data_IF_482398922284
#
_entry.id   IF_482398922284
#
_cell.length_a   1.000
_cell.length_b   1.000
_cell.length_c   1.000
_cell.angle_alpha   90.00
_cell.angle_beta   90.00
_cell.angle_gamma   90.00
#
_symmetry.space_group_name_H-M   'P 1'
#
loop_
_entity.id
_entity.type
_entity.pdbx_description
1 polymer ?
#
# COMPACT_ATOMS: atom_id res chain seq x y z
N UNK A 1 -42.47 29.96 -42.38
CA UNK A 1 -43.46 29.65 -40.97
C UNK A 1 -43.05 28.25 -40.77
N UNK A 2 -42.74 28.01 -39.29
CA UNK A 2 -42.33 26.89 -38.81
C UNK A 2 -40.53 26.68 -38.69
N UNK A 3 -40.18 27.67 -37.36
CA UNK A 3 -40.06 26.88 -36.33
C UNK A 3 -39.19 25.55 -36.15
N UNK A 4 -37.57 25.76 -35.93
CA UNK A 4 -37.28 25.98 -34.84
C UNK A 4 -36.91 24.36 -33.98
N UNK A 5 -35.60 23.89 -33.62
CA UNK A 5 -35.53 23.12 -32.69
C UNK A 5 -33.86 22.77 -32.77
N UNK A 6 -33.40 23.60 -32.41
CA UNK A 6 -31.73 22.93 -31.44
C UNK A 6 -31.87 22.40 -30.43
N UNK A 7 -31.78 21.08 -30.95
CA UNK A 7 -31.25 19.93 -29.28
C UNK A 7 -30.25 20.83 -29.14
N UNK A 8 -30.25 21.54 -27.58
CA UNK A 8 -29.32 21.53 -26.95
C UNK A 8 -28.95 20.08 -26.13
N UNK A 9 -28.62 19.45 -26.46
CA UNK A 9 -27.77 18.15 -25.89
C UNK A 9 -26.88 18.91 -24.99
N UNK A 10 -28.18 18.29 -23.40
CA UNK A 10 -27.20 18.70 -22.35
C UNK A 10 -25.70 17.72 -22.19
N UNK A 11 -24.45 18.02 -22.63
CA UNK A 11 -23.84 17.04 -21.60
C UNK A 11 -23.98 17.57 -20.47
N UNK A 12 -24.52 16.27 -19.82
CA UNK A 12 -24.25 15.48 -18.63
C UNK A 12 -22.08 15.69 -18.93
N UNK A 13 -21.32 16.14 -18.21
CA UNK A 13 -20.26 16.35 -18.09
C UNK A 13 -20.39 15.71 -16.41
N UNK A 14 -20.57 14.13 -16.46
CA UNK A 14 -19.61 13.08 -15.17
C UNK A 14 -18.04 14.14 -15.47
N UNK A 15 -17.82 15.07 -14.88
CA UNK A 15 -16.42 14.90 -14.47
C UNK A 15 -15.79 13.67 -14.15
N UNK A 16 -14.99 13.14 -14.23
CA UNK A 16 -14.74 11.66 -14.10
C UNK A 16 -13.26 12.27 -13.02
N UNK A 17 -13.60 12.47 -12.23
CA UNK A 17 -12.58 12.90 -11.04
C UNK A 17 -11.86 11.70 -11.50
N UNK A 18 -10.39 12.51 -12.63
CA UNK A 18 -9.52 11.78 -12.52
C UNK A 18 -8.75 11.29 -11.49
N UNK A 19 -9.20 10.19 -11.21
CA UNK A 19 -8.62 9.02 -10.12
C UNK A 19 -7.00 9.81 -9.55
N UNK A 20 -6.70 10.40 -8.79
CA UNK A 20 -5.66 10.87 -8.00
C UNK A 20 -4.79 9.71 -7.72
N UNK A 21 -4.83 8.52 -7.84
CA UNK A 21 -5.09 7.62 -6.77
C UNK A 21 -3.78 6.61 -7.38
N UNK A 22 -2.82 6.58 -7.16
CA UNK A 22 -1.90 5.47 -7.71
C UNK A 22 -1.71 4.22 -6.78
N UNK A 23 -1.55 3.33 -7.59
CA UNK A 23 -1.56 2.06 -6.08
C UNK A 23 -0.14 1.45 -6.95
N UNK A 24 0.83 0.65 -5.46
CA UNK A 24 1.67 -0.13 -5.47
C UNK A 24 1.42 -1.45 -5.45
N UNK A 25 1.85 -2.53 -5.99
CA UNK A 25 1.99 -3.86 -5.88
C UNK A 25 3.23 -4.16 -5.29
N UNK A 26 3.39 -4.74 -4.01
CA UNK A 26 4.09 -5.49 -3.16
C UNK A 26 4.22 -7.03 -3.62
N UNK A 27 5.13 -7.93 -3.13
CA UNK A 27 5.31 -9.28 -3.39
C UNK A 27 6.01 -9.79 -1.95
N UNK A 28 5.83 -10.07 -0.91
CA UNK A 28 6.97 -9.98 0.62
C UNK A 28 7.07 -12.13 0.57
N UNK A 29 8.10 -11.72 0.83
CA UNK A 29 8.58 -13.59 1.15
C UNK A 29 7.89 -13.88 2.75
N UNK A 30 7.73 -14.87 3.00
CA UNK A 30 7.20 -15.34 4.73
C UNK A 30 8.56 -15.20 5.44
N UNK A 31 8.62 -14.17 6.89
CA UNK A 31 9.14 -14.57 7.54
C UNK A 31 9.66 -15.92 8.16
N UNK A 32 8.83 -16.49 8.74
CA UNK A 32 8.47 -17.76 9.20
C UNK A 32 7.61 -18.89 8.64
N UNK A 33 7.88 -19.78 8.40
CA UNK A 33 6.79 -20.92 8.20
C UNK A 33 6.87 -22.66 9.24
N UNK A 34 5.94 -22.97 9.27
CA UNK A 34 6.19 -24.08 9.51
C UNK A 34 4.72 -25.24 9.68
N UNK A 35 4.88 -26.46 9.90
CA UNK A 35 3.53 -26.93 9.84
C UNK A 35 3.25 -27.86 11.78
N UNK A 36 2.15 -27.85 12.00
CA UNK A 36 2.03 -29.09 13.17
C UNK A 36 1.43 -30.01 13.36
N UNK A 37 1.95 -31.66 13.37
CA UNK A 37 0.99 -32.87 12.97
C UNK A 37 1.02 -33.82 14.31
N UNK A 38 -0.60 -34.08 14.12
CA UNK A 38 -1.24 -34.36 15.48
C UNK A 38 -0.72 -35.86 15.84
N UNK A 39 -0.04 -36.46 15.07
CA UNK A 39 0.78 -37.90 15.28
C UNK A 39 2.07 -37.55 16.18
N UNK A 40 2.51 -36.60 16.10
CA UNK A 40 3.98 -36.78 16.60
C UNK A 40 3.84 -34.91 17.16
N UNK A 41 2.77 -34.64 18.41
CA UNK A 41 2.45 -33.53 19.38
C UNK A 41 3.33 -32.80 19.83
N UNK A 42 4.19 -33.19 19.97
CA UNK A 42 6.04 -32.31 20.40
C UNK A 42 6.67 -32.12 19.42
N UNK A 43 6.92 -33.03 18.01
CA UNK A 43 7.53 -32.73 17.47
C UNK A 43 8.02 -30.93 16.45
N UNK A 44 8.37 -30.76 16.44
CA UNK A 44 8.62 -29.26 15.45
C UNK A 44 9.28 -29.71 13.91
N UNK A 45 8.78 -28.98 12.95
CA UNK A 45 9.29 -29.45 11.55
C UNK A 45 9.26 -28.06 10.92
N UNK A 46 10.47 -27.69 11.46
CA UNK A 46 11.27 -25.78 11.02
C UNK A 46 12.45 -27.00 10.17
N UNK A 47 12.64 -25.97 9.06
CA UNK A 47 13.21 -26.20 8.18
C UNK A 47 13.07 -27.79 6.90
N UNK A 48 11.87 -28.09 6.86
CA UNK A 48 11.14 -28.54 6.09
C UNK A 48 11.13 -28.05 4.93
N UNK A 49 11.31 -28.84 3.96
CA UNK A 49 11.21 -28.19 2.72
C UNK A 49 9.73 -28.14 1.81
N UNK A 50 8.85 -28.43 2.66
CA UNK A 50 7.39 -28.34 2.34
C UNK A 50 6.77 -28.37 3.86
N UNK A 51 5.59 -27.59 3.82
CA UNK A 51 4.16 -27.19 4.43
C UNK A 51 3.42 -28.69 4.31
N UNK A 52 2.70 -28.74 5.27
CA UNK A 52 1.57 -30.01 5.06
C UNK A 52 0.22 -29.50 5.50
N UNK A 53 -1.04 -29.92 4.94
CA UNK A 53 -2.06 -29.77 5.03
C UNK A 53 -2.70 -31.31 4.84
N UNK A 54 -2.97 -31.58 6.15
CA UNK A 54 -3.40 -33.03 5.92
C UNK A 54 -5.10 -33.13 6.60
N UNK A 55 -5.85 -34.27 6.91
CA UNK A 55 -7.01 -34.60 7.00
C UNK A 55 -6.94 -36.07 7.22
N UNK A 56 -6.72 -36.49 8.56
CA UNK A 56 -6.74 -38.48 8.86
C UNK A 56 -6.89 -38.81 10.44
N UNK A 57 -7.85 -39.32 10.74
CA UNK A 57 -8.15 -39.66 11.83
C UNK A 57 -7.04 -39.31 12.77
N UNK A 58 -6.85 -38.74 13.85
CA UNK A 58 -5.72 -38.37 15.09
C UNK A 58 -4.58 -38.06 14.45
N UNK A 59 -4.58 -37.75 13.01
CA UNK A 59 -2.91 -37.21 12.16
C UNK A 59 -3.21 -36.01 11.46
N UNK A 60 -3.99 -35.46 11.76
CA UNK A 60 -4.43 -34.16 10.90
C UNK A 60 -2.65 -33.28 11.27
N UNK A 61 -2.84 -32.65 10.02
CA UNK A 61 -1.66 -31.48 10.18
C UNK A 61 -2.39 -30.10 9.52
N UNK A 62 -1.79 -29.11 10.15
CA UNK A 62 -2.15 -27.66 9.60
C UNK A 62 -0.60 -26.65 9.64
N UNK A 63 -0.66 -25.89 8.49
CA UNK A 63 0.37 -25.16 8.47
C UNK A 63 0.47 -23.39 9.17
N UNK A 64 1.06 -22.85 9.38
CA UNK A 64 0.65 -21.64 9.86
C UNK A 64 2.15 -20.85 9.43
N UNK A 65 1.96 -19.85 9.14
CA UNK A 65 2.79 -19.08 8.10
C UNK A 65 2.83 -17.30 8.72
N UNK A 66 3.45 -16.43 8.40
CA UNK A 66 3.96 -15.11 8.88
C UNK A 66 4.74 -14.48 7.44
N UNK A 67 4.51 -13.20 7.56
CA UNK A 67 5.07 -12.12 7.01
C UNK A 67 5.29 -10.87 7.78
N UNK A 68 6.74 -10.30 7.09
CA UNK A 68 6.66 -8.91 7.65
C UNK A 68 6.07 -7.97 6.39
N UNK A 69 5.18 -6.89 7.33
CA UNK A 69 4.30 -6.37 6.35
C UNK A 69 5.19 -5.05 6.65
N UNK A 70 5.90 -4.54 7.52
CA UNK A 70 6.93 -3.40 7.46
C UNK A 70 6.84 -2.26 6.61
N UNK A 71 7.20 -2.84 4.95
CA UNK A 71 7.40 -2.16 4.37
C UNK A 71 5.77 -1.57 3.46
N UNK A 72 4.96 -1.56 3.78
CA UNK A 72 3.59 -1.41 3.54
C UNK A 72 3.26 0.07 4.76
N UNK A 73 3.26 1.33 4.33
CA UNK A 73 2.81 2.18 5.18
C UNK A 73 1.51 1.62 6.15
N UNK A 74 1.84 2.59 7.42
CA UNK A 74 0.59 2.29 8.45
C UNK A 74 -0.46 2.80 7.60
N UNK A 75 -1.61 2.39 8.48
CA UNK A 75 -3.03 3.42 7.91
C UNK A 75 -3.18 3.10 6.50
N UNK A 76 -2.15 3.18 5.94
CA UNK A 76 -2.98 3.01 4.40
C UNK A 76 -4.15 2.38 3.75
N UNK A 77 -4.73 2.48 2.58
CA UNK A 77 -5.84 1.31 2.25
C UNK A 77 -5.01 0.19 1.46
N UNK A 78 -5.41 -0.93 1.59
CA UNK A 78 -5.59 -2.51 1.45
C UNK A 78 -6.44 -2.34 0.35
N UNK A 79 -6.27 -2.10 -1.31
CA UNK A 79 -6.86 -2.29 -1.82
C UNK A 79 -6.94 -3.73 -2.46
N UNK A 80 -5.73 -4.76 -2.08
CA UNK A 80 -5.74 -6.19 -2.62
C UNK A 80 -4.68 -7.26 -1.59
N UNK A 81 -4.91 -7.82 -1.15
CA UNK A 81 -3.59 -8.54 -0.59
C UNK A 81 -4.26 -10.39 -0.90
N UNK A 82 -3.38 -11.13 -1.20
CA UNK A 82 -3.28 -12.98 -1.51
C UNK A 82 -2.28 -13.22 -1.42
N UNK A 83 -2.62 -14.67 -0.12
CA UNK A 83 -1.30 -14.82 0.17
C UNK A 83 -1.59 -16.78 -0.90
N UNK A 84 -0.30 -16.28 -0.95
CA UNK A 84 0.01 -17.89 -1.89
C UNK A 84 0.73 -19.25 -1.92
N UNK A 85 0.10 -20.01 -2.05
CA UNK A 85 1.20 -21.29 -1.30
C UNK A 85 0.88 -22.15 -2.92
N UNK A 86 2.43 -22.52 -3.27
CA UNK A 86 2.55 -23.28 -4.20
C UNK A 86 2.31 -24.91 -3.66
N UNK A 87 1.41 -25.13 -4.28
CA UNK A 87 0.49 -26.84 -4.24
C UNK A 87 1.54 -27.61 -4.93
N UNK A 88 2.59 -28.33 -4.41
CA UNK A 88 3.61 -29.30 -5.31
C UNK A 88 3.09 -30.97 -5.42
N UNK A 89 1.95 -31.14 -4.48
CA UNK A 89 1.17 -32.49 -3.80
C UNK A 89 0.53 -32.32 -3.84
N UNK A 90 -1.29 -32.71 -5.11
CA UNK A 90 -2.77 -32.61 -4.55
C UNK A 90 -2.97 -33.60 -3.62
N UNK A 91 -4.45 -33.16 -2.55
CA UNK A 91 -4.94 -34.47 -2.21
C UNK A 91 -5.16 -35.30 -3.02
N UNK A 92 -5.73 -36.50 -2.75
CA UNK A 92 -6.44 -37.77 -3.46
C UNK A 92 -8.01 -37.55 -4.11
N UNK A 93 -8.36 -36.54 -3.54
CA UNK A 93 -9.65 -36.05 -3.81
C UNK A 93 -9.75 -34.51 -3.49
N UNK A 94 -10.37 -33.72 -4.02
CA UNK A 94 -10.80 -32.67 -3.81
C UNK A 94 -11.18 -32.10 -2.37
N UNK A 95 -10.30 -30.99 -1.76
CA UNK A 95 -10.78 -30.63 -0.10
C UNK A 95 -10.79 -29.29 -0.14
N UNK A 96 -11.44 -28.15 0.66
CA UNK A 96 -11.90 -26.92 1.21
C UNK A 96 -10.43 -26.97 2.28
N UNK A 97 -9.90 -26.12 1.83
CA UNK A 97 -8.68 -25.25 3.24
C UNK A 97 -8.55 -23.88 3.20
N UNK A 98 -8.96 -23.89 4.59
CA UNK A 98 -9.35 -23.07 5.46
C UNK A 98 -8.14 -22.15 5.77
N UNK A 99 -8.37 -20.73 5.60
CA UNK A 99 -7.51 -19.84 6.64
C UNK A 99 -7.55 -18.92 7.58
N UNK A 100 -7.36 -18.78 8.35
CA UNK A 100 -7.55 -18.13 9.97
C UNK A 100 -6.93 -17.56 9.75
N UNK A 101 -6.89 -15.54 10.33
CA UNK A 101 -5.86 -15.41 11.39
C UNK A 101 -5.04 -15.75 12.85
N UNK A 102 -3.93 -15.74 12.87
CA UNK A 102 -3.41 -16.35 14.13
C UNK A 102 -3.69 -15.00 14.76
N UNK A 103 -4.01 -15.28 16.70
CA UNK A 103 -3.94 -14.11 17.20
C UNK A 103 -2.64 -15.06 18.59
N UNK A 104 -2.35 -15.89 18.34
CA UNK A 104 -1.09 -16.10 19.56
C UNK A 104 0.07 -15.81 19.16
N UNK A 105 0.96 -15.38 19.86
CA UNK A 105 2.76 -15.69 19.41
C UNK A 105 2.94 -16.86 19.27
N UNK A 106 4.10 -17.22 17.97
CA UNK A 106 4.56 -18.42 18.14
C UNK A 106 5.78 -18.20 17.42
N UNK A 107 6.63 -19.53 17.25
CA UNK A 107 8.16 -19.26 16.47
C UNK A 107 8.45 -20.47 15.41
N UNK A 108 8.90 -20.03 14.22
CA UNK A 108 9.21 -21.12 13.46
C UNK A 108 9.81 -22.53 14.12
N UNK A 109 10.71 -22.12 15.00
CA UNK A 109 11.64 -23.35 15.77
C UNK A 109 10.78 -23.66 16.71
N UNK A 110 9.65 -23.17 17.41
CA UNK A 110 8.98 -23.16 18.74
C UNK A 110 7.70 -24.16 18.70
N UNK A 111 7.24 -23.76 17.35
CA UNK A 111 5.62 -24.41 17.24
C UNK A 111 5.38 -25.98 16.87
N UNK A 112 4.85 -26.62 17.48
CA UNK A 112 3.78 -27.70 18.25
C UNK A 112 2.61 -28.29 17.97
N UNK A 113 2.29 -29.50 17.86
CA UNK A 113 0.75 -29.50 17.94
C UNK A 113 0.16 -28.82 19.20
N UNK A 114 1.07 -29.30 20.22
CA UNK A 114 0.52 -29.25 21.87
C UNK A 114 0.56 -27.43 21.51
N UNK A 115 1.61 -27.14 22.04
CA UNK A 115 1.62 -25.56 22.11
C UNK A 115 0.99 -24.87 20.73
N UNK A 116 0.81 -24.77 19.54
CA UNK A 116 -0.24 -23.81 19.00
C UNK A 116 -1.03 -23.06 19.03
N UNK A 117 -0.87 -21.45 18.47
CA UNK A 117 -1.40 -21.03 19.12
C UNK A 117 -3.06 -20.79 18.37
N UNK A 118 -3.68 -20.11 19.28
CA UNK A 118 -5.48 -19.83 18.76
C UNK A 118 -5.05 -19.16 17.32
N UNK A 119 -6.25 -19.02 16.97
CA UNK A 119 -6.99 -18.67 15.54
C UNK A 119 -7.79 -17.54 15.96
N UNK A 120 -8.51 -16.89 14.79
CA UNK A 120 -9.43 -15.86 15.26
C UNK A 120 -11.11 -16.77 14.70
N UNK A 121 -11.74 -16.94 15.91
CA UNK A 121 -13.11 -17.74 15.35
C UNK A 121 -13.78 -17.21 13.77
N UNK A 122 -14.00 -16.25 13.53
CA UNK A 122 -14.08 -15.93 11.77
C UNK A 122 -13.12 -16.72 11.00
N UNK A 123 -13.14 -16.89 9.87
CA UNK A 123 -13.01 -17.26 8.85
C UNK A 123 -11.99 -15.98 7.95
N UNK A 124 -11.13 -16.14 8.04
CA UNK A 124 -10.56 -15.20 6.67
C UNK A 124 -11.11 -15.64 5.47
N UNK A 125 -10.91 -16.81 5.26
CA UNK A 125 -10.82 -17.20 3.32
C UNK A 125 -11.08 -18.63 3.43
N UNK A 126 -11.48 -19.32 2.28
CA UNK A 126 -11.30 -20.49 2.31
C UNK A 126 -11.13 -20.68 0.56
N UNK A 127 -10.25 -22.12 0.05
CA UNK A 127 -10.32 -22.48 -1.18
C UNK A 127 -10.54 -23.83 -1.78
N UNK A 128 -10.90 -24.03 -2.61
CA UNK A 128 -10.64 -25.89 -3.42
C UNK A 128 -9.31 -26.19 -3.74
N UNK A 129 -8.79 -27.04 -3.16
CA UNK A 129 -7.54 -27.61 -3.21
C UNK A 129 -7.53 -27.96 -5.10
N UNK A 130 -8.85 -28.63 -5.17
CA UNK A 130 -8.70 -29.54 -6.27
C UNK A 130 -7.98 -31.14 -6.35
N UNK A 131 -7.53 -31.74 -7.35
CA UNK A 131 -6.51 -32.53 -7.43
C UNK A 131 -5.51 -32.78 -8.74
N UNK A 132 -5.61 -31.77 -9.13
CA UNK A 132 -4.02 -30.66 -9.47
C UNK A 132 -3.09 -30.49 -8.68
N UNK A 133 -1.82 -30.91 -9.09
CA UNK A 133 -0.48 -30.66 -8.81
C UNK A 133 -0.10 -29.73 -9.54
N UNK A 134 1.28 -29.12 -8.74
CA UNK A 134 2.07 -27.75 -9.18
C UNK A 134 1.28 -26.61 -9.31
N UNK A 135 0.35 -26.08 -8.30
CA UNK A 135 -0.40 -24.94 -9.11
C UNK A 135 -0.10 -23.92 -7.83
N UNK A 136 -0.59 -22.90 -7.76
CA UNK A 136 -1.40 -21.94 -6.83
C UNK A 136 -1.95 -22.03 -6.75
N UNK A 137 -2.08 -22.30 -4.96
CA UNK A 137 -3.66 -22.06 -3.90
C UNK A 137 -3.18 -20.73 -3.24
N UNK A 138 -4.16 -19.83 -3.42
CA UNK A 138 -4.68 -18.82 -3.46
C UNK A 138 -5.54 -18.05 -2.73
N UNK A 139 -5.31 -17.61 -1.31
CA UNK A 139 -6.28 -16.72 -0.01
C UNK A 139 -6.43 -15.44 0.06
N UNK A 140 -8.03 -14.57 -0.22
CA UNK A 140 -8.05 -13.64 -0.29
C UNK A 140 -7.62 -12.65 1.43
N UNK A 141 -6.93 -12.35 1.92
CA UNK A 141 -6.30 -11.99 3.22
C UNK A 141 -6.32 -10.14 3.63
N UNK A 142 -6.93 -9.68 2.53
CA UNK A 142 -7.13 -8.40 2.24
C UNK A 142 -7.20 -7.68 3.64
N UNK A 143 -8.51 -8.00 4.59
CA UNK A 143 -9.32 -7.44 5.67
C UNK A 143 -7.88 -7.59 6.83
N UNK A 144 -7.51 -8.81 6.90
CA UNK A 144 -6.63 -9.20 8.03
C UNK A 144 -5.46 -8.15 7.73
N UNK A 145 -4.91 -8.08 6.53
CA UNK A 145 -3.32 -7.04 6.35
C UNK A 145 -4.04 -5.42 6.61
N UNK A 146 -5.51 -5.29 5.85
CA UNK A 146 -5.94 -3.72 6.61
C UNK A 146 -6.07 -3.51 8.01
N UNK A 147 -5.89 -4.66 8.74
CA UNK A 147 -6.17 -4.53 10.40
C UNK A 147 -4.33 -4.78 11.12
N UNK A 148 -3.79 -5.36 10.13
CA UNK A 148 -2.23 -4.95 10.73
C UNK A 148 -1.83 -3.94 10.35
N UNK A 149 -1.94 -3.02 9.38
CA UNK A 149 -1.78 -1.92 9.12
C UNK A 149 -2.05 -0.85 9.81
N UNK A 150 -3.10 -1.05 10.33
CA UNK A 150 -4.22 0.26 11.11
C UNK A 150 -3.98 -0.16 12.73
N UNK A 151 -2.62 -1.23 12.77
CA UNK A 151 -2.73 -1.49 14.22
C UNK A 151 -3.78 -2.41 15.27
N UNK A 152 -4.81 -2.83 14.23
CA UNK A 152 -6.04 -3.27 14.91
C UNK A 152 -6.24 -4.43 15.46
N UNK A 153 -5.11 -5.48 14.88
CA UNK A 153 -4.50 -6.63 15.33
C UNK A 153 -2.95 -6.26 15.44
N UNK A 154 -2.72 -7.27 15.78
CA UNK A 154 -1.36 -7.67 15.84
C UNK A 154 -1.18 -8.74 15.25
N UNK A 155 0.08 -8.73 13.85
CA UNK A 155 0.56 -9.83 13.06
C UNK A 155 1.15 -11.17 13.64
N UNK A 156 0.43 -11.89 13.69
CA UNK A 156 1.26 -13.30 14.41
C UNK A 156 0.85 -14.02 12.90
N UNK A 157 0.34 -13.51 11.32
CA UNK A 157 0.35 -14.44 10.42
C UNK A 157 -0.76 -15.28 10.44
N UNK A 158 -1.10 -16.46 9.62
CA UNK A 158 -2.49 -17.22 9.44
C UNK A 158 -1.99 -18.72 9.81
N UNK A 159 -2.66 -19.39 10.20
CA UNK A 159 -3.07 -21.03 9.94
C UNK A 159 -3.83 -21.34 8.93
N UNK A 160 -3.50 -22.36 8.22
CA UNK A 160 -4.23 -23.34 7.27
C UNK A 160 -4.19 -24.74 7.77
N UNK A 161 -5.64 -25.15 7.15
CA UNK A 161 -6.00 -26.06 7.64
C UNK A 161 -7.38 -27.20 7.12
N UNK A 162 -7.55 -27.93 6.96
CA UNK A 162 -8.28 -28.42 6.34
C UNK A 162 -10.05 -28.62 7.21
N UNK A 163 -10.80 -27.87 6.29
CA UNK A 163 -12.45 -27.56 6.92
C UNK A 163 -12.65 -28.59 8.04
N UNK A 164 -12.54 -29.57 7.12
CA UNK A 164 -12.82 -31.00 7.58
C UNK A 164 -11.91 -32.15 7.52
N UNK A 165 -11.46 -31.62 9.29
CA UNK A 165 -10.36 -32.86 9.71
C UNK A 165 -10.87 -33.69 10.12
N UNK A 166 -9.94 -35.28 10.58
CA UNK A 166 -10.50 -36.32 10.76
C UNK A 166 -11.04 -37.65 9.68
N UNK A 167 -10.63 -37.03 8.30
CA UNK A 167 -10.99 -38.20 7.53
C UNK A 167 -10.68 -39.39 7.72
N UNK A 168 -11.31 -40.13 7.42
CA UNK A 168 -10.88 -41.70 7.72
C UNK A 168 -10.06 -42.49 6.23
N UNK A 169 -10.74 -41.47 4.95
CA UNK A 169 -10.17 -41.40 3.96
C UNK A 169 -7.96 -41.83 3.89
N UNK A 170 -7.46 -42.07 3.50
CA UNK A 170 -6.00 -42.12 3.35
C UNK A 170 -5.70 -41.38 2.07
N UNK A 171 -4.54 -40.36 1.85
CA UNK A 171 -4.19 -39.57 1.10
C UNK A 171 -4.70 -38.44 1.18
N UNK A 172 -5.72 -37.77 2.06
CA UNK A 172 -5.56 -36.56 1.70
C UNK A 172 -5.32 -35.24 2.58
N UNK A 173 -3.82 -35.52 2.09
CA UNK A 173 -2.69 -34.40 2.18
C UNK A 173 -2.42 -33.76 1.22
N UNK A 174 -2.23 -32.49 1.11
CA UNK A 174 -1.28 -31.34 0.20
C UNK A 174 0.42 -31.23 0.73
N UNK A 175 0.62 -31.12 -0.07
CA UNK A 175 2.94 -30.69 0.07
C UNK A 175 2.78 -29.13 -0.71
N UNK A 176 2.79 -28.01 0.00
CA UNK A 176 2.97 -27.09 -0.59
C UNK A 176 4.80 -26.76 -0.05
N UNK A 177 5.51 -25.95 -1.51
CA UNK A 177 6.63 -25.92 -0.89
C UNK A 177 7.00 -24.67 0.25
N UNK A 178 7.56 -24.96 1.16
CA UNK A 178 7.94 -23.89 2.26
C UNK A 178 8.99 -22.75 1.80
N UNK A 179 9.42 -21.88 3.10
CA UNK A 179 10.70 -20.83 2.91
C UNK A 179 11.85 -21.02 2.54
N UNK A 180 12.01 -22.83 2.57
CA UNK A 180 13.52 -23.40 3.06
C UNK A 180 13.66 -24.12 1.54
N UNK A 181 12.44 -23.62 0.60
CA UNK A 181 12.65 -24.96 -0.45
C UNK A 181 13.76 -23.82 -1.66
N UNK A 182 15.15 -24.59 -1.83
CA UNK A 182 15.87 -24.05 -2.85
C UNK A 182 15.84 -24.09 -4.04
N UNK A 183 15.15 -25.12 -4.52
CA UNK A 183 15.49 -25.24 -6.19
C UNK A 183 14.56 -24.59 -6.85
N UNK A 184 13.31 -23.86 -6.40
CA UNK A 184 12.60 -22.98 -7.40
C UNK A 184 12.18 -22.21 -6.39
N UNK A 185 13.02 -20.70 -5.75
CA UNK A 185 12.82 -19.74 -4.76
C UNK A 185 11.15 -18.97 -5.48
N UNK A 186 10.92 -19.03 -6.78
CA UNK A 186 10.06 -18.05 -6.83
C UNK A 186 8.61 -19.35 -6.69
N UNK A 187 8.29 -19.75 -6.55
CA UNK A 187 7.58 -21.01 -5.93
C UNK A 187 7.30 -20.97 -4.43
N UNK A 188 7.84 -20.10 -3.46
CA UNK A 188 8.15 -20.16 -2.11
C UNK A 188 6.74 -19.58 -1.92
N UNK A 189 6.58 -19.56 -0.59
CA UNK A 189 5.29 -19.12 -0.48
C UNK A 189 5.07 -17.09 -0.38
N UNK A 190 4.32 -16.39 -0.78
CA UNK A 190 4.14 -15.34 -1.20
C UNK A 190 2.79 -14.77 -0.67
N UNK A 191 2.80 -13.37 -0.08
CA UNK A 191 1.78 -12.53 0.20
C UNK A 191 1.69 -11.19 -1.05
N UNK A 192 1.15 -11.08 -1.58
CA UNK A 192 1.30 -10.30 -2.82
C UNK A 192 0.05 -9.27 -2.22
N UNK A 193 0.79 -7.89 -1.63
CA UNK A 193 -0.24 -6.76 -1.47
C UNK A 193 0.30 -5.84 -2.66
N UNK A 194 -1.47 -4.99 -3.23
CA UNK A 194 -1.66 -3.93 -3.27
C UNK A 194 -2.55 -2.80 -2.33
N UNK A 195 -1.83 -1.77 -2.36
CA UNK A 195 -2.28 -0.49 -1.47
C UNK A 195 -1.80 0.48 -2.31
N UNK A 196 -3.16 1.81 -1.87
CA UNK A 196 -2.92 2.61 -2.22
C UNK A 196 -1.49 3.59 -1.88
N UNK A 197 -0.75 4.51 -2.66
CA UNK A 197 0.32 5.16 -2.99
C UNK A 197 -0.06 6.74 -2.18
N UNK A 198 0.19 7.12 -1.26
CA UNK A 198 0.06 8.57 -0.49
C UNK A 198 0.82 9.39 -1.51
N UNK A 199 -0.16 10.68 -2.24
CA UNK A 199 0.66 11.63 -2.62
C UNK A 199 0.29 13.03 -2.37
N UNK A 200 0.58 13.84 -2.60
CA UNK A 200 -0.13 15.16 -3.22
C UNK A 200 0.64 16.06 -4.31
N UNK A 201 0.04 17.13 -4.31
CA UNK A 201 0.28 17.32 -5.88
C UNK A 201 0.08 19.39 -5.65
N UNK A 202 1.10 20.36 -5.63
CA UNK A 202 0.56 21.05 -6.36
C UNK A 202 -0.26 21.79 -7.72
N UNK A 203 -1.53 22.73 -7.28
CA UNK A 203 -3.01 22.47 -8.74
C UNK A 203 -2.98 24.17 -8.31
N UNK A 204 -3.45 24.39 -9.57
CA UNK A 204 -4.78 25.39 -9.54
C UNK A 204 -6.09 25.24 -8.53
N UNK A 205 -6.93 26.43 -8.50
CA UNK A 205 -8.24 26.31 -8.03
C UNK A 205 -8.91 25.36 -8.85
N UNK A 206 -8.99 24.74 -10.16
CA UNK A 206 -9.62 24.17 -10.61
C UNK A 206 -9.43 22.75 -10.31
N UNK A 207 -7.95 22.49 -9.70
CA UNK A 207 -7.51 21.08 -9.17
C UNK A 207 -6.55 20.47 -10.31
N UNK A 208 -6.07 21.23 -11.21
CA UNK A 208 -5.60 21.02 -12.63
C UNK A 208 -3.71 21.25 -11.69
N UNK A 209 -3.07 19.96 -11.77
CA UNK A 209 -1.25 20.10 -11.92
C UNK A 209 -0.99 21.51 -12.26
N UNK A 210 -0.36 21.89 -11.29
CA UNK A 210 0.49 23.35 -11.86
C UNK A 210 1.60 23.48 -10.62
N UNK A 211 2.75 23.61 -11.18
CA UNK A 211 4.08 23.50 -10.54
C UNK A 211 4.79 24.94 -10.74
N UNK A 212 3.98 26.14 -11.62
CA UNK A 212 5.07 27.35 -11.58
C UNK A 212 3.93 28.36 -11.39
N UNK A 213 3.90 28.94 -10.26
CA UNK A 213 2.76 30.29 -10.06
C UNK A 213 3.44 31.92 -9.99
N UNK A 214 2.85 32.61 -10.54
CA UNK A 214 2.96 33.77 -10.48
C UNK A 214 2.60 34.62 -9.04
N UNK A 215 3.44 35.57 -8.76
CA UNK A 215 3.34 36.29 -7.21
C UNK A 215 2.36 36.33 -6.83
N UNK A 216 1.09 36.95 -7.60
CA UNK A 216 -0.23 37.14 -7.58
C UNK A 216 -1.20 35.97 -7.54
N UNK A 217 -1.07 34.55 -7.55
CA UNK A 217 -1.28 33.57 -7.54
C UNK A 217 -1.78 33.08 -6.87
N UNK A 218 -3.12 32.33 -6.33
CA UNK A 218 -3.23 30.88 -5.01
C UNK A 218 -2.40 29.81 -5.27
N UNK A 219 -1.82 29.33 -4.13
CA UNK A 219 -1.25 28.05 -4.68
C UNK A 219 -2.15 27.04 -3.66
N UNK A 220 -3.00 26.17 -4.48
CA UNK A 220 -3.53 25.15 -4.06
C UNK A 220 -2.97 24.02 -4.21
N UNK A 221 -3.33 22.74 -3.20
CA UNK A 221 -3.03 21.42 -3.86
C UNK A 221 -4.44 20.39 -3.39
N UNK A 222 -3.74 18.90 -4.25
CA UNK A 222 -4.49 18.23 -3.77
C UNK A 222 -3.83 16.87 -3.80
N UNK A 223 -4.72 15.84 -2.72
CA UNK A 223 -3.64 14.85 -2.42
C UNK A 223 -4.51 13.32 -2.08
N UNK A 224 -3.69 12.80 -1.98
CA UNK A 224 -4.64 10.84 -2.02
C UNK A 224 -4.14 10.29 -1.56
N UNK A 225 -4.51 8.54 -1.15
CA UNK A 225 -4.09 7.65 -0.30
C UNK A 225 -3.45 7.76 1.17
N UNK A 226 -4.00 8.91 1.64
CA UNK A 226 -3.78 9.59 2.90
C UNK A 226 -5.03 8.44 3.60
N UNK A 227 -4.63 8.50 5.09
CA UNK A 227 -6.09 7.87 6.02
C UNK A 227 -7.64 8.86 5.90
N UNK A 228 -8.11 7.64 5.87
CA UNK A 228 -9.77 8.35 5.62
C UNK A 228 -10.53 8.80 7.04
N UNK A 229 -11.41 9.85 6.32
CA UNK A 229 -11.90 10.37 7.74
C UNK A 229 -10.70 11.11 8.92
N UNK A 230 -9.55 11.42 8.73
CA UNK A 230 -8.74 12.08 9.65
C UNK A 230 -8.74 13.66 9.22
N UNK A 231 -7.90 14.18 10.19
CA UNK A 231 -6.89 15.00 9.80
C UNK A 231 -5.65 15.31 10.13
N UNK A 232 -5.30 16.02 8.92
CA UNK A 232 -3.71 16.41 8.76
C UNK A 232 -3.21 17.68 8.24
N UNK A 233 -2.29 17.74 8.89
CA UNK A 233 -1.47 19.12 8.67
C UNK A 233 -1.06 19.51 7.10
N UNK A 234 -1.04 20.49 6.70
CA UNK A 234 -0.58 20.69 5.06
C UNK A 234 0.86 21.93 5.27
N UNK A 235 1.40 21.92 5.00
CA UNK A 235 3.03 22.50 5.11
C UNK A 235 3.48 22.93 3.80
N UNK A 236 3.38 24.00 3.16
CA UNK A 236 4.44 24.57 2.13
C UNK A 236 6.18 24.80 2.89
N UNK A 237 6.71 24.28 2.67
CA UNK A 237 8.05 24.73 2.98
C UNK A 237 8.91 24.93 2.03
N UNK A 238 10.10 25.96 1.84
CA UNK A 238 11.54 25.79 1.09
C UNK A 238 11.90 24.65 0.81
N UNK A 239 12.28 24.56 -0.43
CA UNK A 239 12.42 23.21 -0.95
C UNK A 239 13.75 22.64 -0.51
N UNK A 240 13.70 21.32 -0.46
CA UNK A 240 14.82 20.57 0.13
C UNK A 240 15.09 19.28 -0.82
N UNK A 241 16.96 19.30 -1.69
CA UNK A 241 16.98 18.71 -2.27
C UNK A 241 17.09 17.27 -1.61
N UNK A 242 17.58 16.79 -0.19
CA UNK A 242 17.46 15.46 0.60
C UNK A 242 16.45 15.86 2.01
N UNK A 243 15.72 14.67 2.07
CA UNK A 243 14.91 14.73 3.15
C UNK A 243 15.05 13.72 3.87
N UNK A 244 15.25 13.86 5.16
CA UNK A 244 15.34 12.57 6.36
C UNK A 244 14.11 12.68 7.29
N UNK A 245 13.73 11.67 7.66
CA UNK A 245 12.84 11.33 8.69
C UNK A 245 12.97 12.17 9.94
N UNK A 246 12.34 12.84 10.71
CA UNK A 246 12.26 14.07 11.75
C UNK A 246 13.08 15.33 11.63
N UNK A 247 12.80 15.51 10.24
CA UNK A 247 13.17 16.82 9.69
C UNK A 247 12.01 17.91 10.26
N UNK A 248 12.67 18.92 10.71
CA UNK A 248 10.98 20.13 11.28
C UNK A 248 10.42 20.41 10.19
N UNK A 249 9.61 20.55 9.87
CA UNK A 249 8.78 21.12 8.81
C UNK A 249 8.37 22.84 9.37
N UNK A 250 8.82 23.65 8.93
CA UNK A 250 8.65 25.25 9.24
C UNK A 250 7.89 25.20 7.47
N UNK A 251 6.90 26.03 7.97
CA UNK A 251 5.67 27.03 7.30
C UNK A 251 6.31 27.58 6.92
N UNK A 252 6.08 28.47 5.32
CA UNK A 252 6.04 29.33 5.09
C UNK A 252 5.15 30.20 4.36
N UNK A 253 3.83 29.76 4.60
CA UNK A 253 2.74 29.80 3.31
C UNK A 253 1.63 30.69 4.41
N UNK A 254 2.46 30.54 5.70
CA UNK A 254 0.93 31.80 6.86
C UNK A 254 0.76 30.75 8.07
N UNK A 255 1.28 29.48 8.24
CA UNK A 255 0.93 28.79 8.89
C UNK A 255 0.54 27.26 8.59
N UNK A 256 0.65 26.27 8.80
CA UNK A 256 0.21 24.81 7.95
C UNK A 256 -1.70 24.60 8.33
N UNK A 257 -2.02 23.99 7.32
CA UNK A 257 -3.81 23.82 6.94
C UNK A 257 -3.78 22.86 7.14
N UNK A 258 -4.46 22.91 8.44
CA UNK A 258 -5.37 21.67 9.11
C UNK A 258 -6.56 21.39 8.15
N UNK A 259 -6.44 20.24 7.41
CA UNK A 259 -7.42 19.54 6.40
C UNK A 259 -8.03 18.25 7.29
N UNK A 260 -9.54 18.11 6.80
CA UNK A 260 -9.81 17.36 7.23
C UNK A 260 -10.14 15.79 6.08
N UNK A 261 -9.42 15.16 5.69
CA UNK A 261 -9.42 13.75 4.88
C UNK A 261 -10.95 13.31 4.11
N UNK A 262 -11.29 12.97 3.34
CA UNK A 262 -12.77 12.63 2.92
C UNK A 262 -12.91 11.47 2.93
N UNK A 263 -13.76 10.45 3.32
CA UNK A 263 -13.85 8.97 3.35
C UNK A 263 -12.93 8.35 2.40
N UNK A 264 -12.80 8.53 1.39
CA UNK A 264 -11.70 7.50 0.66
C UNK A 264 -9.88 8.29 0.71
N UNK A 265 -9.88 9.04 1.91
CA UNK A 265 -8.30 9.45 2.23
C UNK A 265 -7.50 10.47 0.80
N UNK A 266 -8.38 11.23 0.78
CA UNK A 266 -8.58 12.10 -0.33
C UNK A 266 -8.65 13.57 -0.07
N UNK A 267 -7.88 14.66 -0.70
CA UNK A 267 -8.31 16.04 -0.24
C UNK A 267 -8.20 16.94 -1.88
N UNK A 268 -9.25 17.34 -2.25
CA UNK A 268 -9.78 18.26 -3.08
C UNK A 268 -8.81 19.43 -3.05
N UNK A 269 -9.07 20.24 -4.19
CA UNK A 269 -7.92 21.37 -4.44
C UNK A 269 -8.25 22.04 -3.07
N UNK A 270 -7.46 22.28 -2.43
CA UNK A 270 -7.55 22.81 -0.92
C UNK A 270 -6.11 23.94 -0.96
N UNK A 271 -6.65 25.63 -1.01
CA UNK A 271 -5.22 26.96 -0.89
C UNK A 271 -4.44 26.14 0.36
N UNK A 272 -3.49 26.56 -0.18
CA UNK A 272 -2.63 26.19 1.03
C UNK A 272 -1.45 27.62 0.81
N UNK A 273 -1.77 28.45 0.20
CA UNK A 273 -1.33 29.77 0.44
C UNK A 273 -1.72 30.61 -0.58
N UNK A 274 -1.97 31.92 -0.06
CA UNK A 274 -2.52 32.81 -0.53
C UNK A 274 -1.87 33.94 -0.94
N UNK A 275 -1.69 34.67 -2.27
CA UNK A 275 -1.34 35.78 -2.91
C UNK A 275 -1.13 36.62 -1.76
N UNK A 276 -0.26 37.86 -1.61
CA UNK A 276 1.46 37.38 -2.81
C UNK A 276 2.32 36.52 -2.24
N UNK A 277 2.58 35.46 -2.75
CA UNK A 277 3.67 34.65 -2.76
C UNK A 277 4.76 34.98 -2.72
N UNK A 278 5.81 34.73 -1.96
CA UNK A 278 7.36 35.21 -1.98
C UNK A 278 7.94 34.50 -3.29
N UNK A 279 9.03 34.71 -3.68
CA UNK A 279 9.61 34.11 -4.58
C UNK A 279 10.55 33.39 -4.22
N UNK A 280 10.45 32.03 -4.99
CA UNK A 280 11.23 30.97 -4.48
C UNK A 280 10.95 29.12 -5.15
N UNK A 281 11.69 28.44 -4.85
CA UNK A 281 11.19 26.97 -4.78
C UNK A 281 10.98 26.14 -3.60
N UNK A 282 9.94 25.98 -3.92
CA UNK A 282 9.05 25.26 -2.62
C UNK A 282 8.78 23.42 -2.58
N UNK A 283 8.71 22.99 -1.72
CA UNK A 283 7.48 21.96 -1.65
C UNK A 283 6.62 21.77 -0.64
N UNK A 284 5.25 20.80 -0.95
CA UNK A 284 4.36 20.50 -0.03
C UNK A 284 4.50 19.29 0.89
N UNK A 285 4.63 19.06 2.14
CA UNK A 285 4.46 18.36 3.06
C UNK A 285 3.46 17.99 3.40
N UNK A 286 2.81 16.78 3.70
CA UNK A 286 1.13 16.16 4.47
C UNK A 286 1.80 15.17 5.52
N UNK A 287 1.77 16.14 6.02
CA UNK A 287 1.96 15.65 8.13
C UNK A 287 0.88 15.09 8.45
N UNK A 288 0.72 13.93 8.63
CA UNK A 288 -0.24 13.02 8.93
C UNK A 288 -0.67 12.66 9.80
N UNK A 289 0.23 12.93 10.85
CA UNK A 289 0.60 12.63 12.41
C UNK A 289 0.55 13.90 13.41
N UNK A 290 0.77 15.09 12.86
CA UNK A 290 0.53 15.96 13.20
C UNK A 290 1.49 16.41 14.31
N UNK A 291 2.99 15.97 14.00
CA UNK A 291 4.30 16.47 15.20
C UNK A 291 4.76 17.31 14.65
N UNK A 292 4.60 18.20 13.63
CA UNK A 292 5.79 19.12 12.69
C UNK A 292 6.59 18.87 12.64
N UNK A 293 7.08 17.56 12.17
CA UNK A 293 8.25 16.59 11.30
C UNK A 293 7.84 15.78 9.92
N UNK A 294 8.20 15.65 9.28
CA UNK A 294 8.50 14.62 8.06
C UNK A 294 8.92 13.14 8.68
N UNK A 295 7.80 12.32 8.14
CA UNK A 295 8.31 11.11 8.48
C UNK A 295 7.74 10.44 7.23
N UNK A 296 8.53 9.18 6.96
CA UNK A 296 9.19 8.77 5.67
C UNK A 296 8.24 8.21 4.84
N UNK A 297 7.20 7.71 5.36
CA UNK A 297 5.53 7.40 4.63
C UNK A 297 4.85 8.62 4.43
N UNK A 298 5.48 9.81 4.75
CA UNK A 298 4.32 11.06 4.63
C UNK A 298 4.77 11.54 2.95
N UNK A 299 3.29 11.85 2.30
CA UNK A 299 3.50 12.56 0.87
C UNK A 299 4.03 13.49 1.33
N UNK A 300 5.03 13.65 0.52
CA UNK A 300 5.91 15.39 -0.53
C UNK A 300 5.38 15.36 -1.92
N UNK A 301 5.11 16.68 -2.53
CA UNK A 301 5.68 17.06 -3.38
C UNK A 301 7.12 17.40 -3.91
N UNK A 302 7.62 16.39 -4.28
CA UNK A 302 9.44 16.83 -4.59
C UNK A 302 9.57 16.42 -5.74
N UNK A 303 8.58 16.28 -6.85
CA UNK A 303 8.88 14.88 -7.74
C UNK A 303 10.29 15.04 -8.79
N UNK A 304 10.92 16.15 -8.66
CA UNK A 304 11.76 16.23 -9.82
C UNK A 304 12.58 17.52 -9.37
N UNK A 305 13.29 17.17 -7.89
CA UNK A 305 14.12 18.29 -7.00
C UNK A 305 13.28 19.18 -6.57
N UNK A 306 11.92 19.86 -7.15
CA UNK A 306 11.26 21.22 -6.37
C UNK A 306 10.01 20.73 -6.55
N UNK A 307 8.65 20.71 -5.81
CA UNK A 307 7.34 20.94 -5.76
C UNK A 307 6.94 21.88 -6.83
N UNK A 308 7.04 22.85 -6.36
CA UNK A 308 6.51 23.97 -7.07
C UNK A 308 7.21 25.30 -6.89
N UNK A 309 7.42 26.01 -7.70
CA UNK A 309 8.28 27.32 -8.12
C UNK A 309 7.08 28.92 -8.22
N UNK A 310 7.43 29.91 -7.65
CA UNK A 310 6.47 31.13 -7.34
C UNK A 310 7.64 32.23 -8.53
N UNK A 311 7.25 32.23 -9.27
CA UNK A 311 7.81 33.53 -9.94
C UNK A 311 7.47 35.07 -9.96
N UNK A 312 8.37 36.37 -10.61
CA UNK A 312 7.28 37.28 -10.70
C UNK A 312 6.77 37.25 -11.79
N UNK A 313 5.52 38.15 -12.24
CA UNK A 313 4.81 38.22 -13.01
C UNK A 313 5.98 38.86 -14.28
N UNK A 314 6.19 38.37 -15.45
CA UNK A 314 6.16 38.48 -16.72
C UNK A 314 5.08 39.93 -17.24
N UNK A 315 5.48 40.78 -18.09
CA UNK A 315 4.41 41.58 -18.79
C UNK A 315 4.39 41.02 -19.69
N UNK A 316 3.58 40.83 -20.39
CA UNK A 316 3.04 40.14 -21.81
C UNK A 316 4.00 40.29 -23.10
N UNK A 317 4.83 41.79 -22.78
CA UNK A 317 5.69 41.99 -23.83
C UNK A 317 7.04 41.64 -23.71
N UNK A 318 7.65 40.99 -23.08
CA UNK A 318 8.46 40.41 -22.68
C UNK A 318 8.83 38.69 -22.89
N UNK A 319 7.80 37.89 -23.27
CA UNK A 319 7.53 36.66 -23.19
C UNK A 319 8.70 36.30 -24.38
N UNK A 320 9.31 36.68 -25.48
CA UNK A 320 10.28 36.31 -26.51
C UNK A 320 11.64 36.27 -25.63
N UNK A 321 11.64 37.19 -24.18
CA UNK A 321 13.27 36.84 -23.82
C UNK A 321 12.64 36.57 -22.80
N UNK A 322 11.58 36.01 -21.97
CA UNK A 322 11.81 34.54 -20.74
C UNK A 322 11.57 33.17 -21.30
N UNK A 323 11.02 32.85 -22.41
CA UNK A 323 11.04 31.76 -22.94
C UNK A 323 12.75 31.17 -22.71
N UNK A 324 13.50 32.15 -23.47
CA UNK A 324 15.03 31.99 -23.38
C UNK A 324 15.46 31.79 -22.32
N UNK A 325 15.58 32.34 -21.05
CA UNK A 325 16.24 32.80 -19.94
C UNK A 325 15.31 31.69 -19.08
N UNK A 326 14.43 30.91 -18.78
CA UNK A 326 14.24 29.88 -18.57
C UNK A 326 14.04 28.61 -19.35
N UNK A 327 14.95 28.53 -20.38
CA UNK A 327 15.35 27.35 -20.79
C UNK A 327 16.73 27.44 -20.86
N UNK A 328 17.17 28.58 -20.91
CA UNK A 328 18.64 28.59 -20.43
C UNK A 328 18.93 28.03 -18.88
N UNK A 329 17.94 28.41 -17.95
CA UNK A 329 18.46 27.96 -16.48
C UNK A 329 17.83 26.63 -16.55
N UNK A 330 16.79 25.93 -17.04
CA UNK A 330 16.80 24.46 -16.67
C UNK A 330 17.77 24.02 -17.38
N UNK A 331 18.84 24.12 -18.74
CA UNK A 331 20.09 23.84 -19.77
C UNK A 331 21.07 23.91 -18.66
N UNK A 332 21.56 25.13 -17.88
CA UNK A 332 22.05 24.98 -16.67
C UNK A 332 22.18 24.16 -15.99
N UNK A 333 20.99 23.95 -15.20
CA UNK A 333 20.82 22.59 -14.00
C UNK A 333 21.05 21.95 -14.37
N UNK A 334 21.10 21.06 -15.81
CA UNK A 334 21.24 19.92 -16.38
C UNK A 334 22.76 19.17 -16.45
N UNK A 335 23.38 20.61 -16.47
CA UNK A 335 24.87 20.40 -16.65
C UNK A 335 25.27 20.06 -15.06
N UNK A 336 24.81 20.03 -13.75
CA UNK A 336 25.33 20.28 -12.48
C UNK A 336 25.27 18.41 -11.81
N UNK A 337 24.36 18.23 -12.61
CA UNK A 337 24.53 16.56 -12.27
C UNK A 337 25.24 15.63 -13.40
N UNK A 338 26.14 16.12 -13.48
CA UNK A 338 27.21 15.27 -14.34
C UNK A 338 28.71 15.56 -13.49
N UNK A 339 28.60 15.98 -12.71
CA UNK A 339 30.10 16.33 -11.82
C UNK A 339 30.04 15.15 -10.74
#
# INVERSE_FOLDING_TARGET
MHKAGILILAMLGIFLLMSIASAETVTIPPTDDSYVNQRDPDENYNHHRYLEVKSKSNKNMRTFIKFDISSIPVETTIISAKLRLYMYNAPGSSRIYDIHRVTGYWTETGITWNNQPNVADSLTDSNSTGTTENKWLEWDVASDVQGFVNNSYTNYGWRIKDRYEDSTISYQWSRFRSREYTEKKGHRPQLVVTYMVRNVTSCDEGGEEKNIFELSENVYCHAAGLPPSTYVDIYVVNNKDEWHAGDTLTDVSGGADTVHTGSVGSISATEIWSAPLAQGSYDIVVDINQNGRWDKDEPIDSKVDVGFEAIPEFPTLALPLAIVLGIVFFLFRRKREKK
#
